data_IF_431728783182
#
_entry.id   IF_431728783182
#
_cell.length_a   1.000
_cell.length_b   1.000
_cell.length_c   1.000
_cell.angle_alpha   90.00
_cell.angle_beta   90.00
_cell.angle_gamma   90.00
#
_symmetry.space_group_name_H-M   'P 1'
#
loop_
_entity.id
_entity.type
_entity.pdbx_description
1 polymer ?
#
# COMPACT_ATOMS: atom_id res chain seq x y z
N UNK A 1 -16.64 15.97 8.14
CA UNK A 1 -15.46 15.39 7.47
C UNK A 1 -15.05 14.52 6.53
N UNK A 2 -14.18 14.84 5.55
CA UNK A 2 -14.60 14.14 4.43
C UNK A 2 -13.51 12.79 4.57
N UNK A 3 -13.63 11.57 4.60
CA UNK A 3 -12.59 10.29 4.88
C UNK A 3 -11.90 10.55 3.90
N UNK A 4 -10.75 10.26 3.54
CA UNK A 4 -10.38 9.99 2.67
C UNK A 4 -9.62 8.89 1.86
N UNK A 5 -9.85 8.60 0.94
CA UNK A 5 -10.07 7.29 -0.20
C UNK A 5 -9.14 6.53 0.41
N UNK A 6 -8.01 6.83 0.68
CA UNK A 6 -6.85 5.72 1.63
C UNK A 6 -7.34 5.38 2.80
N UNK A 7 -7.95 6.13 3.80
CA UNK A 7 -8.57 5.72 5.06
C UNK A 7 -9.30 4.34 5.68
N UNK A 8 -8.18 3.46 5.20
CA UNK A 8 -8.72 1.99 5.25
C UNK A 8 -8.49 1.46 6.29
N UNK A 9 -9.46 0.11 6.32
CA UNK A 9 -9.35 -0.65 8.08
C UNK A 9 -8.67 -1.58 7.86
N UNK A 10 -7.56 -2.31 8.94
CA UNK A 10 -6.61 -3.29 8.67
C UNK A 10 -7.76 -4.49 8.27
N UNK A 11 -8.93 -5.03 8.64
CA UNK A 11 -9.84 -5.70 7.82
C UNK A 11 -9.70 -5.34 6.34
N UNK A 12 -10.38 -4.55 6.03
CA UNK A 12 -10.22 -4.29 4.63
C UNK A 12 -8.66 -4.56 3.79
N UNK A 13 -8.01 -4.17 4.03
CA UNK A 13 -6.28 -4.77 3.80
C UNK A 13 -6.21 -5.77 3.46
N UNK A 14 -6.36 -6.65 4.86
CA UNK A 14 -6.04 -7.93 5.35
C UNK A 14 -6.84 -9.22 4.35
N UNK A 15 -8.58 -8.52 3.79
CA UNK A 15 -9.37 -9.13 2.96
C UNK A 15 -8.85 -9.08 1.42
N UNK A 16 -7.97 -8.29 1.47
CA UNK A 16 -7.91 -7.66 -0.63
C UNK A 16 -6.79 -7.85 -0.46
N UNK A 17 -5.30 -8.19 0.35
CA UNK A 17 -3.71 -8.00 -0.19
C UNK A 17 -3.27 -9.28 1.11
N UNK A 18 -4.11 -9.96 1.52
CA UNK A 18 -3.98 -11.02 2.68
C UNK A 18 -2.77 -10.31 3.69
N UNK A 19 -2.48 -9.66 4.00
CA UNK A 19 -1.31 -8.74 4.90
C UNK A 19 -2.15 -7.25 5.47
N UNK A 20 -1.64 -7.25 7.00
CA UNK A 20 -2.06 -6.44 7.87
C UNK A 20 -1.24 -4.89 7.06
N UNK A 21 -1.35 -3.89 7.79
CA UNK A 21 -0.93 -2.24 7.23
C UNK A 21 0.22 -2.55 7.95
N UNK A 22 0.77 -3.29 8.69
CA UNK A 22 2.15 -2.78 9.43
C UNK A 22 2.79 -3.33 8.57
N UNK A 23 2.62 -5.07 8.56
CA UNK A 23 3.67 -5.52 7.22
C UNK A 23 3.65 -4.97 6.07
N UNK A 24 2.50 -4.46 5.19
CA UNK A 24 3.12 -3.26 3.98
C UNK A 24 3.35 -2.33 4.31
N UNK A 25 3.65 -1.51 5.54
CA UNK A 25 4.38 -0.64 6.22
C UNK A 25 5.92 -1.19 5.94
N UNK A 26 6.46 -2.44 6.65
CA UNK A 26 7.38 -3.14 6.58
C UNK A 26 8.00 -3.44 5.30
N UNK A 27 7.20 -3.93 4.63
CA UNK A 27 7.81 -4.42 3.12
C UNK A 27 7.61 -2.96 2.01
N UNK A 28 7.42 -2.28 2.25
CA UNK A 28 7.44 -1.17 1.37
C UNK A 28 8.47 -0.02 2.44
N UNK A 29 8.76 -0.17 3.54
CA UNK A 29 10.49 0.38 3.98
C UNK A 29 11.33 -0.44 3.52
N UNK A 30 11.55 -1.53 3.50
CA UNK A 30 12.56 -2.26 3.30
C UNK A 30 12.50 -2.22 1.29
N UNK A 31 11.60 -1.95 0.71
CA UNK A 31 11.93 -1.24 -0.14
C UNK A 31 12.03 -0.37 -1.12
N UNK A 32 12.34 0.59 0.07
CA UNK A 32 12.46 1.79 0.18
C UNK A 32 11.75 2.80 -0.79
N UNK A 33 10.14 2.60 -0.26
CA UNK A 33 9.06 3.56 -1.19
C UNK A 33 9.70 4.68 -1.02
N UNK A 34 9.99 5.33 -0.13
CA UNK A 34 9.83 6.80 0.22
C UNK A 34 10.76 7.17 -1.49
N UNK A 35 12.36 6.69 -2.10
CA UNK A 35 12.50 7.33 -2.82
C UNK A 35 12.47 7.11 -4.25
N UNK A 36 11.10 6.09 -4.13
CA UNK A 36 11.06 5.90 -5.63
C UNK A 36 9.70 6.56 -5.86
N UNK A 37 9.24 6.64 -7.07
CA UNK A 37 7.82 6.94 -7.93
C UNK A 37 6.51 6.39 -7.39
N UNK A 38 5.59 6.87 -7.12
CA UNK A 38 4.66 6.29 -6.49
C UNK A 38 4.12 4.76 -7.83
N UNK A 39 4.21 5.55 -9.08
CA UNK A 39 3.87 4.41 -10.03
C UNK A 39 4.62 3.59 -10.08
N UNK A 40 6.06 3.14 -9.73
CA UNK A 40 7.08 2.04 -9.35
C UNK A 40 6.87 0.91 -8.42
N UNK A 41 6.22 2.02 -6.94
CA UNK A 41 5.97 1.43 -5.67
C UNK A 41 4.78 0.46 -6.18
N UNK A 42 3.73 1.18 -6.99
CA UNK A 42 2.71 0.29 -7.29
C UNK A 42 3.00 -1.01 -8.35
N UNK A 43 3.67 -0.60 -9.39
CA UNK A 43 4.22 -1.90 -10.35
C UNK A 43 4.53 -2.85 -8.88
N UNK A 44 5.85 -2.55 -8.33
CA UNK A 44 6.46 -3.25 -7.30
C UNK A 44 5.28 -4.37 -6.82
N UNK A 45 4.28 -3.53 -6.24
CA UNK A 45 3.27 -4.39 -5.33
C UNK A 45 2.27 -5.46 -6.11
N UNK A 46 2.02 -5.10 -7.79
CA UNK A 46 1.55 -5.61 -8.61
C UNK A 46 1.73 -6.66 -8.83
N UNK A 47 3.24 -6.59 -9.20
CA UNK A 47 4.16 -7.57 -9.94
C UNK A 47 4.43 -8.87 -8.31
N UNK A 48 5.13 -8.61 -7.33
CA UNK A 48 5.92 -9.00 -6.68
C UNK A 48 4.92 -10.10 -5.11
N UNK A 49 3.43 -9.25 -5.27
CA UNK A 49 2.74 -9.64 -4.15
C UNK A 49 1.28 -9.92 -4.43
N UNK A 50 0.89 -9.32 -6.62
CA UNK A 50 -0.18 -9.76 -6.82
C UNK A 50 -1.54 -8.91 -6.07
N UNK A 51 -0.74 -7.31 -5.89
CA UNK A 51 -2.02 -6.65 -5.30
C UNK A 51 -2.54 -5.88 -6.02
N UNK A 52 -4.44 -5.83 -6.06
CA UNK A 52 -4.75 -5.38 -7.09
C UNK A 52 -4.59 -3.61 -6.87
N UNK A 53 -4.51 -3.68 -8.13
CA UNK A 53 -4.07 -1.93 -8.57
C UNK A 53 -4.20 -0.68 -7.54
N UNK A 54 -6.23 -0.67 -7.41
CA UNK A 54 -6.59 0.04 -6.04
C UNK A 54 -5.80 -0.09 -5.05
N UNK A 55 -5.84 -1.32 -4.29
CA UNK A 55 -5.17 -1.61 -3.44
C UNK A 55 -3.51 -1.44 -2.71
N UNK A 56 -2.85 -1.35 -4.31
CA UNK A 56 -1.50 -0.93 -4.75
C UNK A 56 -1.36 0.41 -4.27
N UNK A 57 -2.41 1.45 -5.09
CA UNK A 57 -2.28 2.57 -5.04
C UNK A 57 -2.35 3.22 -3.32
N UNK A 58 -3.47 3.29 -2.80
CA UNK A 58 -3.83 3.29 -0.93
C UNK A 58 -2.93 2.80 -0.27
N UNK A 59 -2.11 1.59 -0.57
CA UNK A 59 -1.13 1.35 0.49
C UNK A 59 0.50 2.38 0.19
N UNK A 60 0.52 2.50 -1.15
CA UNK A 60 1.27 3.48 -1.39
C UNK A 60 1.04 5.18 -0.96
N UNK A 61 0.01 5.20 -1.25
CA UNK A 61 -0.43 6.54 -0.76
C UNK A 61 -0.45 6.85 0.81
N UNK A 62 -1.16 5.81 1.40
CA UNK A 62 -1.09 5.61 2.86
C UNK A 62 0.45 5.54 4.07
N UNK A 63 1.43 4.91 3.19
CA UNK A 63 2.95 4.86 3.56
C UNK A 63 3.43 6.42 3.20
N UNK A 64 3.20 6.57 1.55
CA UNK A 64 3.79 8.11 1.99
C UNK A 64 3.65 9.57 2.36
N UNK A 65 2.07 8.94 3.13
CA UNK A 65 1.33 10.16 4.10
C UNK A 65 1.77 10.43 5.12
N UNK A 66 1.87 9.32 5.47
CA UNK A 66 2.31 9.16 7.32
C UNK A 66 3.67 9.39 7.27
#
# INVERSE_FOLDING_TARGET
MKKEYWDVSNEQVVAKTGKTIEEWVEILSQYQAHNKKSNEVVAYLQSEFEVPRYWARTLTTRYLKQ
#
